data_IF_446346623058
#
_entry.id   IF_446346623058
#
_cell.length_a   1.000
_cell.length_b   1.000
_cell.length_c   1.000
_cell.angle_alpha   90.00
_cell.angle_beta   90.00
_cell.angle_gamma   90.00
#
_symmetry.space_group_name_H-M   'P 1'
#
loop_
_entity.id
_entity.type
_entity.pdbx_description
1 polymer ?
#
# COMPACT_ATOMS: atom_id res chain seq x y z
N UNK A 1 35.04 3.41 -79.24
CA UNK A 1 34.66 4.41 -78.07
C UNK A 1 33.71 3.23 -77.07
N UNK A 2 33.81 2.72 -76.11
CA UNK A 2 32.53 1.70 -75.81
C UNK A 2 33.17 1.96 -74.09
N UNK A 3 31.87 2.00 -73.66
CA UNK A 3 30.74 1.72 -72.38
C UNK A 3 32.37 1.82 -70.89
N UNK A 4 32.30 2.91 -69.99
CA UNK A 4 32.65 3.22 -68.52
C UNK A 4 31.56 2.48 -68.00
N UNK A 5 31.84 1.01 -67.44
CA UNK A 5 30.71 0.54 -66.05
C UNK A 5 30.96 1.30 -65.06
N UNK A 6 29.72 1.56 -64.40
CA UNK A 6 29.38 2.32 -63.16
C UNK A 6 28.80 0.95 -62.52
N UNK A 7 29.41 1.36 -61.01
CA UNK A 7 29.85 -0.08 -60.25
C UNK A 7 28.53 0.97 -58.90
N UNK A 8 27.65 0.29 -58.79
CA UNK A 8 26.65 0.63 -57.64
C UNK A 8 26.96 -0.21 -56.83
N UNK A 9 27.46 0.52 -55.63
CA UNK A 9 27.46 -0.08 -54.12
C UNK A 9 26.04 0.06 -53.59
N UNK A 10 25.46 -1.37 -53.38
CA UNK A 10 24.27 -1.60 -52.63
C UNK A 10 24.76 -1.78 -51.10
N UNK A 11 24.64 -0.53 -50.30
CA UNK A 11 24.56 -0.50 -48.87
C UNK A 11 23.43 -1.20 -48.16
N UNK A 12 24.13 -1.72 -47.59
CA UNK A 12 22.79 -3.03 -46.90
C UNK A 12 22.71 -2.45 -44.85
N UNK A 13 21.52 -1.34 -45.28
CA UNK A 13 21.27 -1.14 -43.56
C UNK A 13 21.05 -2.50 -42.90
N UNK A 14 21.50 -2.95 -41.95
CA UNK A 14 21.72 -4.01 -40.91
C UNK A 14 20.66 -3.13 -39.78
N UNK A 15 19.35 -3.31 -39.97
CA UNK A 15 18.03 -2.85 -38.74
C UNK A 15 19.08 -3.90 -37.69
N UNK A 16 19.19 -3.02 -36.59
CA UNK A 16 19.37 -4.04 -35.24
C UNK A 16 18.84 -4.07 -33.88
N UNK A 17 17.28 -5.18 -34.46
CA UNK A 17 16.59 -5.02 -33.38
C UNK A 17 16.94 -5.18 -32.13
N UNK A 18 16.59 -4.07 -31.39
CA UNK A 18 16.85 -3.88 -29.99
C UNK A 18 16.00 -4.82 -29.34
N UNK A 19 16.30 -5.69 -28.62
CA UNK A 19 15.51 -6.73 -28.15
C UNK A 19 15.37 -5.73 -27.20
N UNK A 20 14.30 -5.27 -26.26
CA UNK A 20 13.75 -4.71 -25.11
C UNK A 20 13.30 -5.49 -24.28
N UNK A 21 14.39 -5.79 -23.14
CA UNK A 21 14.08 -6.83 -22.05
C UNK A 21 12.80 -6.98 -22.01
N UNK A 22 11.51 -7.86 -22.61
CA UNK A 22 10.62 -8.17 -21.93
C UNK A 22 10.66 -8.74 -20.81
N UNK A 23 10.56 -7.26 -19.61
CA UNK A 23 10.74 -8.10 -18.20
C UNK A 23 9.63 -9.47 -18.37
N UNK A 24 9.82 -10.19 -17.74
CA UNK A 24 9.07 -11.37 -17.48
C UNK A 24 7.56 -11.17 -16.73
N UNK A 25 6.75 -11.36 -17.35
CA UNK A 25 5.71 -10.95 -16.38
C UNK A 25 5.31 -11.53 -15.34
N UNK A 26 5.04 -10.81 -14.28
CA UNK A 26 5.18 -11.32 -12.88
C UNK A 26 4.22 -11.89 -12.86
N UNK A 27 4.17 -13.42 -12.63
CA UNK A 27 3.18 -13.84 -12.29
C UNK A 27 1.69 -13.25 -11.33
N UNK A 28 0.61 -12.48 -11.51
CA UNK A 28 -0.47 -12.47 -10.60
C UNK A 28 -0.22 -12.88 -9.72
N UNK A 29 0.30 -12.91 -8.52
CA UNK A 29 -0.04 -13.57 -7.28
C UNK A 29 -1.53 -13.19 -6.80
N UNK A 30 -1.77 -14.17 -7.09
CA UNK A 30 -3.83 -14.14 -6.95
C UNK A 30 -3.88 -14.83 -5.52
N UNK A 31 -3.14 -14.91 -4.59
CA UNK A 31 -3.51 -15.35 -3.37
C UNK A 31 -4.17 -14.28 -2.73
N UNK A 32 -5.41 -14.13 -2.69
CA UNK A 32 -5.90 -13.72 -1.81
C UNK A 32 -6.05 -14.29 0.11
N UNK A 33 -5.65 -13.35 0.60
CA UNK A 33 -5.42 -13.36 2.39
C UNK A 33 -6.83 -13.32 2.90
N UNK A 34 -6.69 -13.98 3.86
CA UNK A 34 -8.15 -14.00 4.90
C UNK A 34 -7.84 -13.85 6.20
N UNK A 35 -8.19 -12.88 6.81
CA UNK A 35 -8.44 -12.56 8.10
C UNK A 35 -9.42 -13.35 9.24
N UNK A 36 -9.62 -14.21 9.67
CA UNK A 36 -10.20 -14.60 10.76
C UNK A 36 -10.17 -14.35 12.20
N UNK A 37 -11.75 -14.74 12.25
CA UNK A 37 -12.04 -14.56 13.96
C UNK A 37 -11.46 -13.25 14.83
N UNK A 38 -11.63 -11.43 14.04
CA UNK A 38 -10.65 -10.88 14.54
C UNK A 38 -11.66 -10.56 15.88
N UNK A 39 -10.79 -10.02 17.05
CA UNK A 39 -11.45 -10.04 18.10
C UNK A 39 -10.44 -9.11 18.88
N UNK A 40 -10.70 -8.11 19.52
CA UNK A 40 -10.44 -7.20 20.54
C UNK A 40 -10.79 -7.37 21.78
N UNK A 41 -10.00 -7.84 22.78
CA UNK A 41 -10.54 -7.34 24.21
C UNK A 41 -10.15 -6.52 25.02
N UNK A 42 -10.55 -5.32 25.86
CA UNK A 42 -9.92 -4.59 26.46
C UNK A 42 -9.93 -4.66 28.25
N UNK A 43 -9.16 -4.31 28.89
CA UNK A 43 -9.62 -4.26 30.29
C UNK A 43 -10.48 -3.07 30.60
N UNK A 44 -11.28 -3.07 31.61
CA UNK A 44 -12.79 -2.20 32.20
C UNK A 44 -12.04 -0.74 32.15
N UNK A 45 -10.58 -0.51 32.60
CA UNK A 45 -10.14 0.88 32.32
C UNK A 45 -9.96 1.34 31.29
N UNK A 46 -9.69 0.74 30.55
CA UNK A 46 -9.21 0.20 29.00
C UNK A 46 -7.79 0.90 28.76
N UNK A 47 -6.77 0.56 29.76
CA UNK A 47 -5.75 0.59 29.87
C UNK A 47 -4.72 -0.22 29.00
N UNK A 48 -5.56 -1.42 28.78
CA UNK A 48 -4.70 -2.36 27.74
C UNK A 48 -5.83 -3.00 27.25
N UNK A 49 -5.55 -3.45 26.24
CA UNK A 49 -6.31 -4.12 24.71
C UNK A 49 -5.56 -5.44 24.84
N UNK A 50 -6.23 -6.88 24.16
CA UNK A 50 -5.77 -7.73 23.77
C UNK A 50 -5.94 -7.86 22.18
N UNK A 51 -5.50 -8.50 21.48
CA UNK A 51 -5.86 -8.58 20.07
C UNK A 51 -5.82 -10.17 19.56
N UNK A 52 -6.65 -10.68 19.40
CA UNK A 52 -6.72 -12.36 18.61
C UNK A 52 -7.33 -12.26 17.28
N UNK A 53 -6.10 -12.91 15.99
CA UNK A 53 -7.24 -13.34 14.93
C UNK A 53 -6.27 -14.46 14.60
N UNK A 54 -6.59 -14.99 13.68
CA UNK A 54 -5.97 -15.96 12.41
C UNK A 54 -5.77 -15.73 10.75
N UNK A 55 -4.67 -15.60 10.55
CA UNK A 55 -4.45 -15.48 9.13
C UNK A 55 -4.17 -16.42 8.19
N UNK A 56 -5.03 -16.58 7.40
CA UNK A 56 -4.93 -17.84 6.48
C UNK A 56 -4.92 -17.15 4.75
N UNK A 57 -3.65 -17.38 4.46
CA UNK A 57 -3.25 -17.55 3.36
C UNK A 57 -3.80 -18.54 2.08
N UNK A 58 -3.79 -19.31 2.65
CA UNK A 58 -4.55 -20.76 1.98
C UNK A 58 -5.16 -21.47 2.12
N UNK A 59 -6.42 -21.22 1.39
CA UNK A 59 -7.88 -22.13 1.97
C UNK A 59 -7.52 -23.47 2.71
N UNK A 60 -6.54 -23.69 1.91
CA UNK A 60 -6.30 -25.98 2.23
C UNK A 60 -5.39 -26.19 2.82
N UNK A 61 -4.90 -24.92 3.68
CA UNK A 61 -4.00 -24.86 5.01
C UNK A 61 -4.74 -23.98 6.50
N UNK A 62 -4.03 -25.03 7.39
CA UNK A 62 -4.54 -24.90 8.77
C UNK A 62 -3.87 -22.98 9.04
N UNK A 63 -5.16 -21.99 9.09
CA UNK A 63 -4.69 -20.88 9.44
C UNK A 63 -3.80 -20.59 10.86
N UNK A 64 -2.90 -19.21 10.80
CA UNK A 64 -1.65 -18.89 11.58
C UNK A 64 -2.50 -18.00 12.64
N UNK A 65 -2.29 -18.53 14.03
CA UNK A 65 -2.68 -17.92 14.88
C UNK A 65 -1.83 -16.56 15.47
N UNK A 66 -2.59 -15.48 15.74
CA UNK A 66 -1.90 -14.37 16.15
C UNK A 66 -2.33 -13.72 17.22
N UNK A 67 -1.61 -13.61 18.10
CA UNK A 67 -2.30 -12.59 19.17
C UNK A 67 -1.16 -11.09 19.38
N UNK A 68 -1.69 -10.51 20.20
CA UNK A 68 -0.69 -9.21 21.20
C UNK A 68 -1.11 -8.47 21.46
N UNK A 69 -0.93 -7.63 22.90
CA UNK A 69 -1.55 -6.48 23.65
C UNK A 69 -0.73 -5.26 23.36
N UNK A 70 -2.21 -4.32 23.77
CA UNK A 70 -1.98 -2.46 23.22
C UNK A 70 -1.67 -2.00 24.58
N UNK A 71 -1.02 -1.09 24.58
CA UNK A 71 -1.40 -0.37 26.35
C UNK A 71 -1.65 0.78 26.08
N UNK A 72 -2.66 1.54 26.55
CA UNK A 72 -3.12 3.32 26.58
C UNK A 72 -1.67 3.80 26.22
N UNK A 73 -1.16 4.55 25.34
CA UNK A 73 -0.43 5.72 24.93
C UNK A 73 -0.79 6.93 24.53
N UNK A 74 -0.05 8.05 24.40
CA UNK A 74 -0.05 9.35 24.46
C UNK A 74 -1.59 10.22 24.84
N UNK A 75 -2.09 9.61 25.50
CA UNK A 75 -3.35 10.12 26.79
C UNK A 75 -4.42 9.77 25.76
N UNK A 76 -4.38 8.74 24.98
CA UNK A 76 -5.39 7.75 24.13
C UNK A 76 -5.76 6.57 25.05
N UNK A 77 -7.08 5.76 25.48
CA UNK A 77 -6.96 4.56 25.64
C UNK A 77 -6.60 3.58 25.02
N UNK A 78 -6.21 2.08 25.53
CA UNK A 78 -5.54 1.32 24.18
C UNK A 78 -6.54 0.88 22.92
N UNK A 79 -7.28 1.05 23.02
CA UNK A 79 -8.46 0.76 21.83
C UNK A 79 -8.46 2.30 20.76
N UNK A 80 -7.94 2.82 21.13
CA UNK A 80 -7.11 4.07 20.34
C UNK A 80 -6.20 4.15 19.88
N UNK A 81 -4.98 3.55 20.36
CA UNK A 81 -3.69 3.63 20.56
C UNK A 81 -3.61 2.87 19.02
N UNK A 82 -2.22 3.49 18.24
CA UNK A 82 -1.85 2.86 17.17
C UNK A 82 -0.71 2.01 17.31
N UNK A 83 -0.29 0.93 16.75
CA UNK A 83 0.86 -0.30 17.06
C UNK A 83 1.42 -0.22 16.00
N UNK A 84 2.84 -0.51 15.93
CA UNK A 84 3.70 -0.77 14.81
C UNK A 84 4.56 -1.98 15.12
N UNK A 85 5.41 -2.64 14.30
CA UNK A 85 6.48 -3.97 13.89
C UNK A 85 6.34 -4.87 15.42
N UNK A 86 4.61 -5.20 15.33
CA UNK A 86 4.38 -6.00 16.09
C UNK A 86 4.24 -7.76 15.83
N UNK A 87 4.99 -8.21 16.71
CA UNK A 87 5.38 -9.74 16.38
C UNK A 87 3.94 -10.83 17.18
N UNK A 88 3.70 -11.87 15.89
CA UNK A 88 2.93 -12.87 16.47
C UNK A 88 3.24 -13.83 16.87
N UNK A 89 3.82 -14.00 18.79
CA UNK A 89 4.43 -14.98 19.49
C UNK A 89 4.22 -16.42 18.72
N UNK A 90 2.76 -16.80 18.33
CA UNK A 90 2.58 -17.83 17.42
C UNK A 90 2.95 -18.30 16.09
N UNK A 91 3.14 -17.24 15.42
CA UNK A 91 3.14 -16.94 14.80
C UNK A 91 4.10 -15.95 13.98
N UNK A 92 5.36 -16.21 14.21
CA UNK A 92 6.80 -15.45 14.44
C UNK A 92 7.19 -14.39 13.09
N UNK A 93 6.49 -15.29 12.21
CA UNK A 93 6.41 -14.98 10.52
C UNK A 93 6.23 -13.73 10.11
N UNK A 94 4.76 -13.26 10.93
CA UNK A 94 4.29 -12.18 10.85
C UNK A 94 4.74 -10.66 11.82
N UNK A 95 4.38 -9.78 10.64
CA UNK A 95 4.33 -8.62 11.63
C UNK A 95 3.31 -7.86 11.48
N UNK A 96 2.75 -7.47 12.40
CA UNK A 96 1.75 -6.61 12.12
C UNK A 96 1.80 -5.44 12.56
N UNK A 97 0.96 -4.46 11.88
CA UNK A 97 0.73 -2.71 12.07
C UNK A 97 -0.35 -2.53 12.25
N UNK A 98 -0.62 -1.20 12.65
CA UNK A 98 -2.77 -1.15 12.83
C UNK A 98 -2.47 0.07 13.46
N UNK A 99 -4.12 0.62 13.16
CA UNK A 99 -3.84 1.83 14.06
C UNK A 99 -5.56 2.09 14.20
N UNK A 100 -6.09 2.92 15.02
CA UNK A 100 -7.67 3.34 15.24
C UNK A 100 -7.76 4.80 14.70
N UNK A 101 -9.21 5.03 14.02
CA UNK A 101 -9.27 6.44 13.13
C UNK A 101 -10.65 6.62 13.56
N UNK A 102 -10.66 7.69 14.22
CA UNK A 102 -11.86 9.02 14.43
C UNK A 102 -12.94 8.61 13.80
N UNK A 103 -13.45 8.03 12.77
CA UNK A 103 -14.45 7.79 12.11
C UNK A 103 -14.80 6.33 12.09
N UNK A 104 -14.23 5.84 13.62
CA UNK A 104 -14.72 4.48 14.23
C UNK A 104 -13.85 2.93 12.89
N UNK A 105 -13.22 2.78 12.77
CA UNK A 105 -12.42 1.93 12.87
C UNK A 105 -11.06 1.59 12.67
N UNK A 106 -10.82 0.59 12.59
CA UNK A 106 -9.49 -0.21 13.04
C UNK A 106 -8.77 -0.89 11.68
N UNK A 107 -7.48 -0.45 11.20
CA UNK A 107 -6.50 -0.58 10.22
C UNK A 107 -5.71 -1.97 10.41
N UNK A 108 -5.28 -2.92 9.49
CA UNK A 108 -4.25 -3.64 10.03
C UNK A 108 -3.50 -3.90 8.76
N UNK A 109 -2.20 -3.82 8.81
CA UNK A 109 -1.37 -4.85 7.53
C UNK A 109 -0.79 -6.03 8.38
N UNK A 110 -0.58 -7.03 7.63
CA UNK A 110 -0.09 -7.94 7.95
C UNK A 110 0.75 -8.39 6.87
N UNK A 111 2.34 -8.57 7.65
CA UNK A 111 3.22 -8.81 6.70
C UNK A 111 3.86 -10.13 6.98
N UNK A 112 4.14 -11.00 6.16
CA UNK A 112 4.57 -12.22 5.64
C UNK A 112 6.34 -11.90 5.30
N UNK A 113 7.05 -11.82 6.52
CA UNK A 113 8.42 -11.46 6.44
C UNK A 113 9.03 -12.36 5.65
N UNK A 114 9.50 -13.88 5.67
CA UNK A 114 10.16 -14.45 4.82
C UNK A 114 9.35 -15.12 3.36
N UNK A 115 8.27 -14.84 3.78
CA UNK A 115 7.44 -14.94 1.94
C UNK A 115 7.71 -13.75 1.60
N UNK A 116 8.00 -12.12 1.95
CA UNK A 116 8.12 -10.97 1.20
C UNK A 116 6.78 -10.60 0.81
N UNK A 117 5.82 -10.77 1.33
CA UNK A 117 4.40 -10.22 1.20
C UNK A 117 3.55 -9.62 2.17
N UNK A 118 2.77 -8.78 2.09
CA UNK A 118 2.34 -8.38 2.53
C UNK A 118 0.43 -8.28 2.56
N UNK A 119 -0.67 -7.92 3.22
CA UNK A 119 -2.03 -7.80 3.27
C UNK A 119 -2.31 -6.43 3.96
N UNK A 120 -3.88 -5.90 3.26
CA UNK A 120 -4.36 -4.77 4.04
C UNK A 120 -5.47 -4.98 4.69
N UNK A 121 -6.08 -4.97 6.13
CA UNK A 121 -7.40 -5.00 6.29
C UNK A 121 -8.54 -4.24 7.24
N UNK A 122 -9.05 -3.84 7.18
CA UNK A 122 -10.13 -3.15 7.79
C UNK A 122 -11.41 -3.13 8.23
N UNK A 123 -11.21 -2.88 9.75
CA UNK A 123 -12.25 -3.44 10.63
C UNK A 123 -13.39 -2.52 10.89
N UNK A 124 -14.67 -2.51 11.26
CA UNK A 124 -15.48 -1.28 12.47
C UNK A 124 -15.01 -1.68 13.77
N UNK A 125 -14.74 -0.44 14.20
CA UNK A 125 -14.51 -0.30 15.60
C UNK A 125 -15.88 -1.18 16.75
N UNK A 126 -17.00 -1.17 16.27
CA UNK A 126 -18.18 -1.40 17.13
C UNK A 126 -18.50 -2.91 16.83
N UNK A 127 -18.02 -3.88 15.35
CA UNK A 127 -17.55 -5.21 15.09
C UNK A 127 -16.76 -5.55 16.66
N UNK A 128 -15.74 -4.93 16.66
CA UNK A 128 -14.70 -4.96 17.84
C UNK A 128 -15.20 -5.34 19.29
N UNK A 129 -16.28 -5.01 19.41
CA UNK A 129 -16.64 -4.56 20.97
C UNK A 129 -17.16 -5.60 21.47
N UNK A 130 -17.61 -5.64 22.75
CA UNK A 130 -17.88 -6.46 23.34
C UNK A 130 -16.78 -7.75 23.46
N UNK A 131 -15.64 -7.82 23.04
CA UNK A 131 -14.96 -9.15 22.76
C UNK A 131 -16.07 -9.99 21.60
N UNK A 132 -16.73 -9.62 20.70
CA UNK A 132 -17.00 -10.48 19.94
C UNK A 132 -16.37 -11.36 18.49
N UNK A 133 -15.91 -12.14 17.97
CA UNK A 133 -15.26 -12.25 16.89
C UNK A 133 -15.78 -11.01 15.34
N UNK A 134 -14.94 -10.40 14.94
CA UNK A 134 -15.85 -9.62 13.57
C UNK A 134 -15.84 -10.89 12.12
N UNK A 135 -16.28 -10.42 11.32
CA UNK A 135 -16.63 -11.27 10.06
C UNK A 135 -15.09 -11.15 9.30
N UNK A 136 -14.93 -12.56 8.79
CA UNK A 136 -13.87 -12.83 7.75
C UNK A 136 -13.72 -11.62 6.90
N UNK A 137 -12.90 -11.17 6.43
CA UNK A 137 -12.44 -10.09 5.72
C UNK A 137 -11.09 -10.80 4.83
N UNK A 138 -11.46 -11.10 3.95
CA UNK A 138 -10.59 -11.52 2.49
C UNK A 138 -9.88 -9.85 1.83
N UNK A 139 -8.32 -10.09 1.44
CA UNK A 139 -7.69 -9.21 1.00
C UNK A 139 -7.12 -9.45 -0.13
N UNK A 140 -6.35 -8.60 -1.03
CA UNK A 140 -5.21 -8.63 -1.92
C UNK A 140 -4.02 -8.84 -1.18
N UNK A 141 -3.04 -9.45 -1.67
CA UNK A 141 -1.79 -9.74 -1.49
C UNK A 141 -0.59 -9.04 -2.51
N UNK A 142 0.32 -8.39 -1.57
CA UNK A 142 1.73 -7.36 -2.56
C UNK A 142 2.87 -8.07 -2.03
N UNK A 143 3.94 -7.34 -2.92
CA UNK A 143 4.97 -7.97 -2.53
C UNK A 143 5.58 -6.68 -1.59
N UNK A 144 6.52 -7.32 -0.21
CA UNK A 144 7.32 -6.80 0.48
C UNK A 144 8.37 -6.93 0.94
N UNK A 145 9.62 -6.30 1.05
CA UNK A 145 9.69 -4.79 0.74
C UNK A 145 9.42 -4.33 -0.51
N UNK A 146 8.49 -3.17 -0.80
CA UNK A 146 8.64 -3.25 -1.85
C UNK A 146 9.74 -2.95 -3.21
N UNK A 147 9.96 -3.47 -4.26
CA UNK A 147 11.51 -3.18 -4.21
C UNK A 147 11.40 -2.03 -5.18
N UNK A 148 12.74 -1.55 -4.63
CA UNK A 148 13.28 -0.14 -5.21
C UNK A 148 13.23 0.46 -6.52
N UNK A 149 12.87 -0.86 -7.11
CA UNK A 149 13.27 -0.94 -9.09
C UNK A 149 12.33 0.13 -9.99
N UNK A 150 12.06 0.93 -9.98
CA UNK A 150 11.91 2.22 -10.19
C UNK A 150 13.29 3.24 -10.20
N UNK A 151 14.62 2.96 -11.01
CA UNK A 151 15.27 4.25 -11.13
C UNK A 151 14.63 5.35 -11.85
N UNK A 152 14.19 6.06 -11.59
CA UNK A 152 13.46 7.02 -11.75
C UNK A 152 14.10 7.20 -13.33
N UNK A 153 13.95 7.13 -14.26
CA UNK A 153 14.31 7.37 -15.54
C UNK A 153 13.72 8.70 -15.63
N UNK A 154 13.71 9.59 -14.70
CA UNK A 154 13.57 11.01 -15.05
C UNK A 154 14.07 11.26 -16.96
N UNK A 155 12.52 11.30 -17.37
CA UNK A 155 12.64 11.57 -18.68
C UNK A 155 12.71 12.98 -18.92
N UNK A 156 14.14 13.51 -18.76
CA UNK A 156 14.30 14.61 -19.38
C UNK A 156 13.44 15.14 -20.30
N UNK A 157 12.19 15.88 -20.35
CA UNK A 157 12.12 15.77 -21.12
C UNK A 157 10.66 17.30 -20.64
N UNK A 158 10.60 17.69 -19.37
CA UNK A 158 9.33 18.82 -19.21
C UNK A 158 10.31 19.92 -18.60
N UNK A 159 11.73 20.23 -19.25
CA UNK A 159 12.49 21.65 -18.64
C UNK A 159 12.05 23.00 -20.37
N UNK A 160 10.83 22.48 -21.16
CA UNK A 160 11.32 23.37 -22.65
C UNK A 160 9.50 23.70 -22.36
N UNK A 161 8.74 24.30 -21.75
CA UNK A 161 7.40 25.24 -21.99
C UNK A 161 6.85 25.42 -20.67
N UNK A 162 7.46 26.62 -19.94
CA UNK A 162 5.96 27.35 -19.58
C UNK A 162 7.38 28.69 -18.76
N UNK A 163 7.76 29.37 -19.69
CA UNK A 163 8.51 30.50 -19.28
C UNK A 163 7.00 31.77 -19.04
N UNK A 164 6.83 31.78 -17.23
CA UNK A 164 5.61 32.36 -16.92
C UNK A 164 6.52 33.53 -16.19
N UNK A 165 6.16 34.49 -16.21
CA UNK A 165 7.01 35.31 -15.36
C UNK A 165 7.02 35.98 -13.99
N UNK A 166 8.29 36.16 -13.03
CA UNK A 166 9.12 36.20 -11.96
C UNK A 166 7.28 36.19 -11.47
N UNK A 167 6.75 35.43 -10.15
CA UNK A 167 5.67 34.88 -9.47
C UNK A 167 6.22 34.24 -8.62
N UNK A 168 7.09 34.40 -7.39
CA UNK A 168 7.09 33.53 -6.17
C UNK A 168 6.86 31.82 -6.16
N UNK A 169 7.53 31.27 -6.72
CA UNK A 169 7.32 29.07 -6.82
C UNK A 169 7.06 29.04 -4.98
N UNK A 170 5.84 29.22 -4.86
CA UNK A 170 5.53 28.15 -4.45
C UNK A 170 5.92 26.53 -4.85
N UNK A 171 6.98 26.41 -3.90
CA UNK A 171 6.81 24.34 -3.83
C UNK A 171 6.05 24.14 -2.98
N UNK A 172 4.82 23.57 -3.10
CA UNK A 172 3.59 22.59 -3.19
C UNK A 172 4.02 21.40 -2.59
N UNK A 173 4.05 21.34 -0.77
CA UNK A 173 4.40 20.03 -0.41
C UNK A 173 3.72 18.79 -0.16
N UNK A 174 2.60 19.22 -1.60
CA UNK A 174 1.85 18.09 -1.57
C UNK A 174 2.22 17.01 -2.19
N UNK A 175 2.18 15.79 -1.70
CA UNK A 175 2.11 14.25 -2.60
C UNK A 175 1.10 14.25 -3.52
N UNK A 176 1.69 14.77 -5.07
CA UNK A 176 1.08 14.36 -5.69
C UNK A 176 0.95 13.20 -6.55
N UNK A 177 0.03 12.08 -6.50
CA UNK A 177 0.21 11.37 -7.14
C UNK A 177 -1.11 10.87 -8.06
N UNK A 178 -0.27 10.19 -9.41
CA UNK A 178 -1.15 10.23 -10.37
C UNK A 178 -1.36 8.94 -10.91
N UNK A 179 -2.36 8.07 -11.16
CA UNK A 179 -2.60 6.62 -11.26
C UNK A 179 -3.25 6.44 -12.16
N UNK A 180 -2.84 5.67 -13.14
CA UNK A 180 -3.32 5.28 -14.49
C UNK A 180 -3.99 4.27 -14.49
N UNK A 181 -5.66 5.07 -14.35
CA UNK A 181 -7.18 4.15 -14.33
C UNK A 181 -6.87 3.37 -15.77
N UNK A 182 -6.67 1.93 -15.09
CA UNK A 182 -6.90 0.96 -16.84
C UNK A 182 -7.91 0.55 -17.11
N UNK A 183 -8.62 1.01 -17.63
CA UNK A 183 -10.46 1.01 -18.76
C UNK A 183 -11.34 0.22 -17.64
N UNK A 184 -12.54 1.48 -17.61
CA UNK A 184 -13.64 1.30 -17.07
C UNK A 184 -13.51 0.86 -15.98
N UNK A 185 -12.81 1.28 -14.91
CA UNK A 185 -12.94 1.17 -13.13
C UNK A 185 -12.67 2.62 -12.60
N UNK A 186 -13.70 3.09 -11.36
CA UNK A 186 -13.79 4.08 -10.52
C UNK A 186 -12.55 4.45 -10.03
N UNK A 187 -12.00 5.71 -9.74
CA UNK A 187 -10.96 5.64 -9.57
C UNK A 187 -10.62 5.32 -8.44
N UNK A 188 -10.80 4.29 -7.34
CA UNK A 188 -10.74 4.51 -6.19
C UNK A 188 -10.58 2.86 -5.69
N UNK A 189 -11.01 2.45 -6.65
CA UNK A 189 -11.21 0.85 -6.82
C UNK A 189 -10.04 0.06 -6.43
N UNK A 190 -9.05 0.53 -7.33
CA UNK A 190 -7.75 -0.67 -7.50
C UNK A 190 -6.90 -0.11 -6.30
N UNK A 191 -6.52 -1.63 -5.20
CA UNK A 191 -5.47 -1.41 -4.69
C UNK A 191 -4.41 -1.49 -5.22
N UNK A 192 -3.15 -0.64 -4.71
CA UNK A 192 -2.07 -0.60 -5.49
C UNK A 192 -1.03 -0.02 -4.24
N UNK A 193 0.29 -0.59 -4.72
CA UNK A 193 1.32 0.04 -3.60
C UNK A 193 2.63 0.15 -4.05
N UNK A 194 3.04 0.99 -3.08
CA UNK A 194 4.90 1.88 -3.37
C UNK A 194 4.88 2.57 -4.68
N UNK A 195 3.67 3.35 -5.04
CA UNK A 195 3.46 4.23 -5.55
C UNK A 195 4.37 5.66 -5.48
N UNK A 196 5.12 5.90 -6.38
CA UNK A 196 6.01 7.14 -5.75
C UNK A 196 5.50 8.61 -6.09
N UNK A 197 5.46 9.08 -4.71
CA UNK A 197 4.58 10.87 -4.72
C UNK A 197 5.52 11.34 -5.63
N UNK A 198 5.09 12.65 -6.78
CA UNK A 198 5.62 12.88 -7.95
C UNK A 198 6.61 14.12 -6.60
N UNK A 199 6.45 14.53 -5.42
CA UNK A 199 6.99 15.47 -4.64
C UNK A 199 7.29 15.00 -3.44
N UNK A 200 8.14 15.02 -2.39
CA UNK A 200 8.22 14.98 -1.17
C UNK A 200 9.12 13.75 -0.83
N UNK A 201 9.45 12.47 -1.50
CA UNK A 201 10.38 11.71 -1.35
C UNK A 201 9.70 10.78 0.10
N UNK A 202 8.06 10.53 -0.74
CA UNK A 202 7.57 9.85 -0.27
C UNK A 202 7.10 8.79 -1.14
N UNK A 203 6.44 7.33 -0.22
CA UNK A 203 5.74 6.08 -1.26
C UNK A 203 4.20 5.94 -0.72
N UNK A 204 3.33 5.70 -1.47
CA UNK A 204 2.01 5.58 -1.19
C UNK A 204 1.41 4.17 -1.29
N UNK A 205 0.49 3.24 -0.68
CA UNK A 205 0.49 2.16 -0.22
C UNK A 205 -1.27 2.30 -0.59
N UNK A 206 -2.20 1.86 -0.93
CA UNK A 206 -3.63 2.04 -1.03
C UNK A 206 -4.37 0.26 -1.04
N UNK A 207 -4.51 -0.17 0.28
CA UNK A 207 -5.93 -1.34 -0.42
C UNK A 207 -6.78 -0.65 -0.17
N UNK A 208 -8.23 -1.17 -1.07
CA UNK A 208 -9.51 -1.12 -1.08
C UNK A 208 -10.11 -2.38 -0.97
N UNK A 209 -10.82 -2.59 -0.43
CA UNK A 209 -11.75 -3.22 -0.26
C UNK A 209 -13.05 -3.41 -1.27
N UNK A 210 -13.34 -4.15 -2.36
CA UNK A 210 -14.64 -3.38 -3.26
C UNK A 210 -15.83 -3.86 -2.27
N UNK A 211 -15.83 -4.88 -1.68
CA UNK A 211 -17.18 -5.50 -0.62
C UNK A 211 -17.77 -4.37 0.12
N UNK A 212 -17.24 -3.83 1.19
CA UNK A 212 -17.33 -3.00 2.17
C UNK A 212 -17.22 -1.76 1.77
N UNK A 213 -16.45 -1.16 0.36
CA UNK A 213 -16.32 0.19 -0.03
C UNK A 213 -14.92 0.55 0.98
N UNK A 214 -14.47 0.11 1.49
CA UNK A 214 -12.95 0.72 2.62
C UNK A 214 -12.24 0.80 2.31
N UNK A 215 -11.02 1.28 2.19
CA UNK A 215 -9.94 1.65 1.75
C UNK A 215 -8.38 2.11 3.04
N UNK A 216 -7.91 1.47 2.62
CA UNK A 216 -6.61 1.80 3.55
C UNK A 216 -5.30 2.85 2.71
N UNK A 217 -4.81 4.02 3.30
CA UNK A 217 -3.62 4.45 2.62
C UNK A 217 -2.44 4.12 3.91
N UNK A 218 -1.18 3.70 3.02
CA UNK A 218 -0.13 3.86 3.97
C UNK A 218 0.70 4.55 3.26
N UNK A 219 1.29 6.07 3.81
CA UNK A 219 2.68 6.56 3.47
C UNK A 219 3.67 5.84 3.91
N UNK A 220 5.04 5.54 3.11
CA UNK A 220 6.49 5.60 3.63
C UNK A 220 7.32 6.56 3.11
N UNK A 221 8.48 6.78 3.85
CA UNK A 221 8.89 8.16 3.65
C UNK A 221 10.63 7.17 2.48
N UNK A 222 11.07 7.95 2.03
CA UNK A 222 12.30 7.08 1.00
C UNK A 222 12.93 6.43 1.63
N UNK A 223 13.24 6.13 2.85
CA UNK A 223 14.03 5.59 3.62
C UNK A 223 13.46 4.28 4.42
N UNK A 224 11.72 4.10 4.19
CA UNK A 224 11.40 3.31 4.35
C UNK A 224 11.49 3.02 6.45
N UNK A 225 11.77 4.37 6.82
CA UNK A 225 12.30 4.74 8.08
C UNK A 225 11.04 4.57 9.35
N UNK A 226 10.28 5.84 8.53
CA UNK A 226 9.07 6.41 8.79
C UNK A 226 7.74 5.94 7.85
N UNK A 227 6.63 6.04 8.69
CA UNK A 227 5.36 5.49 7.93
C UNK A 227 3.95 5.92 8.71
N UNK A 228 2.98 6.23 7.53
CA UNK A 228 1.77 6.76 7.94
C UNK A 228 0.51 6.30 7.78
N UNK A 229 -0.27 5.86 8.20
CA UNK A 229 -1.36 5.18 7.85
C UNK A 229 -2.46 5.54 8.19
N UNK A 230 -3.82 5.61 7.46
CA UNK A 230 -5.19 6.83 6.71
C UNK A 230 -5.83 5.77 6.08
N UNK A 231 -6.82 5.58 6.55
CA UNK A 231 -8.44 5.07 6.34
C UNK A 231 -9.59 5.85 6.32
N UNK A 232 -10.25 5.29 5.00
CA UNK A 232 -11.43 5.83 4.30
C UNK A 232 -12.59 4.77 3.49
N UNK A 233 -13.96 5.92 4.16
CA UNK A 233 -14.86 4.81 3.69
C UNK A 233 -15.80 5.23 2.59
N UNK A 234 -16.41 4.94 1.68
CA UNK A 234 -17.56 5.20 0.78
C UNK A 234 -16.56 5.76 -0.46
N UNK A 235 -15.56 5.11 -0.72
CA UNK A 235 -14.46 5.59 -1.41
C UNK A 235 -15.06 5.65 -3.03
N UNK A 236 -16.20 4.87 -3.25
CA UNK A 236 -16.52 4.62 -4.76
C UNK A 236 -17.46 5.45 -4.44
N UNK A 237 -18.20 6.63 -3.81
CA UNK A 237 -18.83 7.21 -3.89
C UNK A 237 -18.49 8.75 -3.74
N UNK A 238 -17.34 9.28 -3.17
CA UNK A 238 -16.65 10.14 -2.93
C UNK A 238 -15.23 10.57 -4.24
N UNK A 239 -15.39 12.03 -4.63
CA UNK A 239 -13.97 11.91 -5.56
C UNK A 239 -12.85 13.30 -4.31
N UNK A 240 -13.02 13.07 -3.42
CA UNK A 240 -12.41 13.81 -2.20
C UNK A 240 -12.72 13.14 -0.91
N UNK A 241 -11.70 12.61 -1.05
CA UNK A 241 -11.94 11.78 0.52
C UNK A 241 -11.85 12.17 2.31
N UNK A 242 -11.56 13.72 2.02
CA UNK A 242 -11.25 14.25 3.14
C UNK A 242 -9.60 13.53 3.62
N UNK A 243 -9.74 14.96 4.94
CA UNK A 243 -8.00 14.54 5.53
C UNK A 243 -8.51 13.19 6.93
N UNK A 244 -8.00 11.61 6.68
CA UNK A 244 -8.27 10.72 7.55
C UNK A 244 -7.36 9.80 8.14
N UNK A 245 -6.56 11.00 8.67
CA UNK A 245 -5.04 10.28 9.55
C UNK A 245 -3.94 11.26 8.94
N UNK A 246 -2.89 10.91 9.43
CA UNK A 246 -2.36 9.97 10.20
C UNK A 246 -2.39 10.73 11.58
N UNK A 247 -2.56 9.95 12.90
CA UNK A 247 -1.98 10.81 13.87
C UNK A 247 -1.69 9.13 15.21
N UNK A 248 -0.22 8.93 15.26
CA UNK A 248 0.69 9.68 14.26
C UNK A 248 1.55 8.91 13.70
N UNK A 249 2.99 9.27 12.59
CA UNK A 249 3.36 8.71 12.05
C UNK A 249 4.51 7.54 12.49
N UNK A 250 4.91 6.33 12.26
CA UNK A 250 5.60 5.84 13.21
C UNK A 250 7.04 5.67 12.74
N UNK A 251 8.18 5.33 13.36
CA UNK A 251 9.36 4.74 13.15
C UNK A 251 8.97 3.64 12.95
N UNK A 252 10.15 3.37 11.73
CA UNK A 252 10.54 1.44 11.32
C UNK A 252 11.01 0.86 12.59
#
# INVERSE_FOLDING_TARGET
MSIKSAIVVLATLAFRAIAVPVEPARPPNPEDWTLLNFRRTCAADQSRCSYTFFVSEDAAKVPRYCNFDIDAAAGLPAYQTDFSSLKCPSAPEYTINGGWDEQGFITLTVINDPRKLLSFFAFRDDELWAGEAATPQQSKVFDYPFSTKREVVASQEESERHTLPAGRLRISSDCLLIIALFEGTVPLGKSFADAACGYGGWTVSWGHNETTDEAVMTLMNVHHDRRAFYGFNDVSKNIILGDNGPRPASPY
#
